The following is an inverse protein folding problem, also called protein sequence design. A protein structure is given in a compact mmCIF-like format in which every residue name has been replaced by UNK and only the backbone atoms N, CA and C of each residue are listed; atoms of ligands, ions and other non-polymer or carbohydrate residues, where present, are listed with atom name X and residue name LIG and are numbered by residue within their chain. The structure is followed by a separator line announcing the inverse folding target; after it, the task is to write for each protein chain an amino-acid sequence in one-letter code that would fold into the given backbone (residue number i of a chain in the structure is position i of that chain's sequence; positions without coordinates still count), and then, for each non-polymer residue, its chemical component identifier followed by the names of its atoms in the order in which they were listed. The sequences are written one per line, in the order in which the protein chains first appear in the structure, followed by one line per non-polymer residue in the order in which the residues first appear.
data_IF_240531824885
#
_entry.id   IF_240531824885
#
_cell.length_a   1.000
_cell.length_b   1.000
_cell.length_c   1.000
_cell.angle_alpha   90.00
_cell.angle_beta   90.00
_cell.angle_gamma   90.00
#
_symmetry.space_group_name_H-M   'P 1'
#
loop_
_entity.id
_entity.type
_entity.pdbx_description
1 polymer ?
#
# COMPACT_ATOMS: atom_id res chain seq x y z
N UNK A 1 -36.70 40.23 20.05
CA UNK A 1 -35.72 39.24 19.04
C UNK A 1 -35.68 37.95 19.99
N UNK A 2 -35.86 36.97 19.96
CA UNK A 2 -35.66 35.85 20.51
C UNK A 2 -34.17 35.52 20.54
N UNK A 3 -33.18 35.44 21.51
CA UNK A 3 -31.71 34.98 21.23
C UNK A 3 -31.80 33.62 21.13
N UNK A 4 -31.49 33.20 20.40
CA UNK A 4 -31.15 31.61 20.04
C UNK A 4 -30.02 31.41 20.89
N UNK A 5 -30.01 30.09 21.80
CA UNK A 5 -29.13 29.76 22.64
C UNK A 5 -28.23 28.66 22.11
N UNK A 6 -26.50 28.23 21.90
CA UNK A 6 -26.28 27.28 21.51
C UNK A 6 -26.67 26.04 22.32
N UNK A 7 -26.95 24.49 22.21
CA UNK A 7 -27.34 23.86 22.67
C UNK A 7 -26.03 22.84 23.80
N UNK A 8 -24.83 22.95 23.21
CA UNK A 8 -23.97 22.51 23.44
C UNK A 8 -23.03 23.42 24.90
N UNK A 9 -23.16 24.48 24.73
CA UNK A 9 -22.04 25.54 25.81
C UNK A 9 -23.68 26.66 26.67
N UNK A 10 -24.34 27.04 26.23
CA UNK A 10 -25.57 28.00 26.76
C UNK A 10 -25.18 29.37 25.39
N UNK A 11 -24.13 29.66 25.09
CA UNK A 11 -23.68 30.78 24.37
C UNK A 11 -24.59 31.09 23.54
N UNK A 12 -24.36 32.27 22.50
CA UNK A 12 -24.84 33.01 21.71
C UNK A 12 -24.65 32.64 20.64
N UNK A 13 -25.67 32.18 19.30
CA UNK A 13 -25.03 32.05 17.88
C UNK A 13 -25.12 33.37 17.64
N UNK A 14 -24.22 33.20 16.43
CA UNK A 14 -24.18 34.39 15.40
C UNK A 14 -24.41 33.65 13.88
N UNK A 15 -24.84 34.39 13.09
CA UNK A 15 -25.53 34.32 11.55
C UNK A 15 -24.42 34.25 10.87
N UNK A 16 -23.62 32.97 9.93
CA UNK A 16 -22.39 33.27 9.07
C UNK A 16 -22.58 34.11 7.86
N UNK A 17 -22.13 34.92 7.76
CA UNK A 17 -22.53 35.89 6.67
C UNK A 17 -22.32 35.26 5.36
N UNK A 18 -21.57 34.12 5.21
CA UNK A 18 -21.65 33.40 4.05
C UNK A 18 -23.12 32.60 3.59
N UNK A 19 -23.13 31.55 5.03
CA UNK A 19 -24.86 31.39 4.52
C UNK A 19 -25.69 31.27 5.39
N UNK A 20 -26.50 32.22 5.49
CA UNK A 20 -27.74 32.89 6.02
C UNK A 20 -28.59 31.21 7.10
N UNK A 21 -28.51 30.45 6.51
CA UNK A 21 -29.15 28.94 6.98
C UNK A 21 -27.86 28.33 8.74
N UNK A 22 -26.96 29.36 8.15
CA UNK A 22 -26.08 28.56 9.20
C UNK A 22 -25.71 29.21 10.66
N UNK A 23 -25.91 28.90 11.79
CA UNK A 23 -25.62 29.74 12.85
C UNK A 23 -24.21 29.12 13.77
N UNK A 24 -23.24 29.84 13.81
CA UNK A 24 -22.09 29.50 14.78
C UNK A 24 -21.87 30.19 16.23
N UNK A 25 -22.05 29.06 17.07
CA UNK A 25 -21.63 29.64 18.31
C UNK A 25 -19.90 30.39 18.57
N UNK A 26 -19.99 31.71 19.29
CA UNK A 26 -18.61 32.45 19.20
C UNK A 26 -17.82 31.32 20.45
N UNK A 27 -18.58 30.80 21.60
CA UNK A 27 -17.54 29.85 22.10
C UNK A 27 -17.10 28.66 22.22
N UNK A 28 -18.22 27.76 21.57
CA UNK A 28 -17.51 26.46 21.44
C UNK A 28 -16.58 26.48 19.17
N UNK A 29 -17.24 27.46 18.65
CA UNK A 29 -16.91 27.39 17.34
C UNK A 29 -17.80 26.50 16.38
N UNK A 30 -18.84 25.78 17.43
CA UNK A 30 -19.33 24.84 16.09
C UNK A 30 -20.76 25.46 15.41
N UNK A 31 -20.69 24.70 14.20
CA UNK A 31 -21.45 25.20 13.45
C UNK A 31 -23.39 24.00 13.30
N UNK A 32 -24.24 25.01 13.46
CA UNK A 32 -25.61 24.29 13.61
C UNK A 32 -26.90 25.29 12.09
N UNK A 33 -27.61 24.57 11.42
CA UNK A 33 -28.31 25.08 10.45
C UNK A 33 -29.76 24.87 11.35
N UNK A 34 -30.23 25.69 10.89
CA UNK A 34 -31.49 26.31 11.70
C UNK A 34 -32.44 25.96 10.46
N UNK A 35 -33.54 25.21 11.15
CA UNK A 35 -34.50 25.13 10.16
C UNK A 35 -36.04 25.13 11.17
N UNK A 36 -36.70 25.81 10.78
CA UNK A 36 -37.95 25.36 11.06
C UNK A 36 -38.63 24.49 10.49
N UNK A 37 -39.65 23.36 11.69
CA UNK A 37 -40.09 22.66 11.08
C UNK A 37 -41.37 22.86 11.68
N UNK A 38 -42.38 23.10 10.42
CA UNK A 38 -43.73 23.10 10.57
C UNK A 38 -44.36 21.73 11.15
N UNK A 39 -45.37 21.70 12.12
CA UNK A 39 -46.08 20.31 12.47
C UNK A 39 -46.93 20.40 11.97
N UNK A 40 -47.04 19.69 11.66
CA UNK A 40 -48.92 19.74 11.15
C UNK A 40 -49.46 18.50 11.84
N UNK A 41 -49.11 18.34 13.06
CA UNK A 41 -49.73 17.32 13.64
C UNK A 41 -50.07 18.28 15.13
N UNK A 42 -49.56 19.14 15.76
CA UNK A 42 -49.71 20.59 16.30
C UNK A 42 -49.98 21.80 15.90
N UNK A 43 -49.94 22.26 15.05
CA UNK A 43 -49.54 23.35 14.61
C UNK A 43 -48.83 24.68 15.12
N UNK A 44 -47.61 24.09 15.61
CA UNK A 44 -46.70 24.93 16.51
C UNK A 44 -45.50 24.79 15.67
N UNK A 45 -44.53 25.81 15.64
CA UNK A 45 -43.62 26.14 14.79
C UNK A 45 -42.42 26.15 15.72
N UNK A 46 -41.46 24.86 15.14
CA UNK A 46 -40.59 24.38 16.31
C UNK A 46 -39.26 24.43 15.41
N UNK A 47 -38.52 25.41 16.28
CA UNK A 47 -36.92 25.77 15.64
C UNK A 47 -36.20 24.30 15.98
N UNK A 48 -35.96 23.85 15.07
CA UNK A 48 -34.60 22.72 14.57
C UNK A 48 -33.74 22.84 14.49
N UNK A 49 -32.61 22.53 15.47
CA UNK A 49 -31.10 22.88 15.34
C UNK A 49 -30.52 21.28 14.69
N UNK A 50 -29.88 22.01 14.08
CA UNK A 50 -29.17 20.50 13.19
C UNK A 50 -27.42 21.21 13.45
N UNK A 51 -26.96 20.06 14.33
CA UNK A 51 -25.37 20.54 14.04
C UNK A 51 -24.51 19.84 13.09
N UNK A 52 -24.19 20.78 12.29
CA UNK A 52 -23.24 20.61 10.86
C UNK A 52 -22.01 20.48 11.27
N UNK A 53 -21.24 18.74 10.67
CA UNK A 53 -20.53 18.42 10.96
C UNK A 53 -19.60 18.87 9.87
N UNK A 54 -18.65 19.71 10.28
CA UNK A 54 -17.35 20.23 9.37
C UNK A 54 -16.93 18.59 8.30
N UNK A 55 -16.62 19.55 7.19
CA UNK A 55 -16.51 18.19 5.96
C UNK A 55 -15.07 18.24 6.65
N UNK A 56 -14.51 16.39 6.81
CA UNK A 56 -13.01 16.14 7.07
C UNK A 56 -12.35 16.55 5.64
N UNK A 57 -11.15 17.15 6.13
CA UNK A 57 -10.26 17.18 4.94
C UNK A 57 -9.56 16.50 4.47
N UNK A 58 -9.86 15.61 3.95
CA UNK A 58 -9.40 14.69 2.91
C UNK A 58 -8.20 14.75 2.41
N UNK A 59 -7.48 14.21 2.80
CA UNK A 59 -5.75 14.17 2.82
C UNK A 59 -5.91 13.52 1.95
N UNK A 60 -5.08 13.16 0.32
CA UNK A 60 -5.08 12.11 -0.24
C UNK A 60 -3.80 11.25 0.52
N UNK A 61 -3.95 9.99 0.87
CA UNK A 61 -2.52 9.59 1.08
C UNK A 61 -1.58 9.33 0.33
N UNK A 62 -0.86 9.41 0.30
CA UNK A 62 0.51 9.59 -0.69
C UNK A 62 0.79 8.18 -0.30
N UNK A 63 0.71 7.37 -1.47
CA UNK A 63 1.56 6.02 -1.18
C UNK A 63 2.76 6.45 -1.24
N UNK A 64 3.44 6.02 -0.23
CA UNK A 64 5.33 6.14 -0.47
C UNK A 64 5.58 5.07 -1.32
N UNK A 65 6.22 5.48 -2.32
CA UNK A 65 7.29 4.80 -3.60
C UNK A 65 7.54 3.27 -2.76
N UNK A 66 7.61 2.09 -3.41
CA UNK A 66 7.79 1.51 -2.70
C UNK A 66 9.79 1.28 -2.92
N UNK A 67 9.97 1.22 -1.74
CA UNK A 67 11.62 1.18 -1.61
C UNK A 67 12.27 0.10 -2.55
N UNK A 68 12.54 0.91 -3.20
CA UNK A 68 14.16 -0.03 -4.32
C UNK A 68 14.57 -1.01 -3.50
N UNK A 69 14.24 -2.18 -2.78
CA UNK A 69 15.06 -3.07 -2.62
C UNK A 69 15.87 -3.48 -4.18
N UNK A 70 17.10 -3.66 -3.69
CA UNK A 70 18.72 -3.46 -4.32
C UNK A 70 18.10 -5.36 -5.28
N UNK A 71 17.26 -6.08 -5.01
CA UNK A 71 17.30 -6.89 -6.08
C UNK A 71 16.69 -6.72 -6.98
N UNK A 72 17.48 -6.20 -7.96
CA UNK A 72 17.09 -6.28 -9.70
C UNK A 72 17.17 -7.37 -10.17
N UNK A 73 16.37 -7.58 -10.99
CA UNK A 73 16.03 -9.11 -11.71
C UNK A 73 16.93 -9.46 -12.71
N UNK A 74 18.51 -8.63 -12.98
CA UNK A 74 19.18 -8.76 -13.69
C UNK A 74 20.62 -9.97 -12.28
N UNK A 75 20.27 -9.47 -11.08
CA UNK A 75 21.12 -10.03 -9.95
C UNK A 75 20.74 -11.53 -10.36
N UNK A 76 20.22 -12.58 -10.44
CA UNK A 76 19.68 -13.62 -10.36
C UNK A 76 20.91 -14.02 -12.03
N UNK A 77 21.23 -13.71 -12.87
CA UNK A 77 21.64 -14.00 -14.01
C UNK A 77 23.27 -13.92 -13.88
N UNK A 78 23.69 -13.02 -12.98
CA UNK A 78 25.01 -12.93 -12.69
C UNK A 78 25.44 -14.05 -11.84
N UNK A 79 24.41 -14.36 -10.84
CA UNK A 79 24.59 -15.32 -9.64
C UNK A 79 24.68 -17.21 -10.68
N UNK A 80 23.83 -16.99 -11.38
CA UNK A 80 24.04 -18.44 -12.05
C UNK A 80 25.04 -18.12 -13.16
N UNK A 81 25.79 -17.36 -13.70
CA UNK A 81 26.96 -17.35 -14.39
C UNK A 81 28.25 -17.74 -13.86
N UNK A 82 28.08 -16.95 -12.60
CA UNK A 82 29.38 -17.53 -11.38
C UNK A 82 29.40 -19.35 -11.36
N UNK A 83 28.11 -19.62 -11.00
CA UNK A 83 27.93 -21.24 -10.59
C UNK A 83 28.48 -21.80 -11.90
N UNK A 84 27.77 -21.68 -13.16
CA UNK A 84 27.82 -22.07 -14.73
C UNK A 84 29.39 -22.25 -14.55
N UNK A 85 30.42 -20.93 -14.45
CA UNK A 85 31.25 -20.70 -14.47
C UNK A 85 32.66 -21.68 -13.76
N UNK A 86 32.12 -21.89 -12.24
CA UNK A 86 32.82 -22.85 -11.30
C UNK A 86 32.84 -24.39 -11.52
N UNK A 87 31.56 -24.85 -12.00
CA UNK A 87 31.49 -26.10 -12.67
C UNK A 87 32.16 -26.24 -13.60
N UNK A 88 32.71 -25.72 -14.61
CA UNK A 88 33.56 -25.79 -15.50
C UNK A 88 34.57 -25.41 -15.85
N UNK A 89 35.19 -24.71 -14.55
CA UNK A 89 36.83 -24.49 -14.41
C UNK A 89 37.14 -26.25 -13.39
N UNK A 90 36.44 -26.56 -11.86
CA UNK A 90 35.82 -27.87 -12.04
C UNK A 90 35.95 -28.75 -13.00
N UNK A 91 35.35 -28.92 -13.31
CA UNK A 91 35.59 -29.89 -14.73
C UNK A 91 37.08 -29.88 -15.95
N UNK A 92 37.24 -29.00 -16.30
CA UNK A 92 38.69 -28.81 -16.91
C UNK A 92 39.72 -29.36 -15.55
N UNK A 93 39.76 -29.28 -15.16
CA UNK A 93 40.49 -29.46 -13.76
C UNK A 93 40.81 -30.90 -12.76
N UNK A 94 39.85 -31.29 -13.17
CA UNK A 94 39.48 -33.02 -12.22
C UNK A 94 38.66 -33.80 -13.49
N UNK A 95 38.36 -33.10 -14.40
CA UNK A 95 37.66 -34.38 -15.39
C UNK A 95 38.85 -35.03 -16.11
N UNK A 96 40.22 -34.73 -16.56
CA UNK A 96 41.00 -35.86 -16.93
C UNK A 96 41.44 -36.94 -15.47
N UNK A 97 40.90 -36.55 -14.75
CA UNK A 97 41.34 -37.40 -13.73
C UNK A 97 40.05 -38.18 -13.21
N UNK A 98 39.22 -37.62 -13.32
CA UNK A 98 37.71 -38.72 -13.33
C UNK A 98 37.71 -39.40 -14.20
N UNK A 99 38.02 -39.13 -15.61
CA UNK A 99 37.86 -39.74 -16.97
C UNK A 99 39.02 -40.66 -17.14
N UNK A 100 40.07 -40.27 -16.30
CA UNK A 100 41.30 -41.61 -16.39
C UNK A 100 40.77 -42.64 -15.30
N UNK A 101 40.37 -42.35 -14.12
CA UNK A 101 39.26 -43.15 -13.18
C UNK A 101 38.74 -44.20 -14.21
N UNK A 102 37.32 -43.24 -14.56
CA UNK A 102 36.48 -43.98 -15.21
C UNK A 102 37.16 -45.35 -16.48
N UNK A 103 38.15 -44.92 -17.01
CA UNK A 103 38.82 -45.63 -17.70
C UNK A 103 39.10 -46.93 -17.24
N UNK A 104 39.88 -46.75 -16.39
CA UNK A 104 40.35 -47.96 -15.61
C UNK A 104 39.07 -48.92 -14.70
N UNK A 105 38.09 -48.15 -14.46
CA UNK A 105 36.91 -48.64 -13.83
C UNK A 105 35.97 -49.64 -15.21
N UNK A 106 35.91 -49.28 -16.28
CA UNK A 106 35.09 -49.63 -17.44
C UNK A 106 36.01 -49.88 -18.37
N UNK A 107 37.31 -49.55 -18.66
CA UNK A 107 37.74 -50.01 -20.26
C UNK A 107 38.15 -51.09 -20.36
N UNK A 108 37.84 -52.46 -19.70
CA UNK A 108 37.93 -53.82 -19.76
C UNK A 108 37.79 -54.37 -21.21
N UNK A 109 37.56 -53.58 -22.46
CA UNK A 109 37.20 -54.32 -23.80
C UNK A 109 37.64 -53.30 -25.06
N UNK A 110 39.28 -53.17 -25.22
CA UNK A 110 39.67 -52.77 -26.32
C UNK A 110 41.18 -53.39 -26.86
N UNK A 111 40.95 -54.74 -26.47
CA UNK A 111 42.46 -55.38 -27.19
C UNK A 111 41.70 -56.89 -27.98
N UNK A 112 40.97 -56.74 -28.59
CA UNK A 112 40.39 -58.02 -29.37
C UNK A 112 39.39 -57.81 -30.79
N UNK A 113 39.71 -56.56 -31.22
CA UNK A 113 38.51 -56.26 -32.01
C UNK A 113 39.91 -55.49 -33.66
N UNK A 114 40.74 -56.00 -33.80
CA UNK A 114 41.11 -55.82 -35.19
C UNK A 114 42.53 -56.37 -35.39
N UNK A 115 42.13 -58.09 -35.82
CA UNK A 115 43.16 -58.40 -36.76
C UNK A 115 42.12 -59.11 -37.90
N UNK A 116 42.31 -58.71 -39.04
CA UNK A 116 42.55 -59.55 -40.54
C UNK A 116 43.73 -59.24 -41.06
N UNK A 117 43.45 -61.03 -41.59
CA UNK A 117 44.69 -61.86 -42.10
C UNK A 117 45.27 -61.38 -43.37
#
# INVERSE_FOLDING_TARGET
MTEIKCPSCGGRLELDPENPNIETCRQCNKKYAVQWIHSEATGEDKLDLRQVQDRIDYKPVQKKEPKKTGWEPYGWKRGVALVVLFFVLMGIMYGPKVYQRYQMDHGGITVEADAPK
#
